data_IF_848668313992
#
_entry.id   IF_848668313992
#
_cell.length_a   1.000
_cell.length_b   1.000
_cell.length_c   1.000
_cell.angle_alpha   90.00
_cell.angle_beta   90.00
_cell.angle_gamma   90.00
#
_symmetry.space_group_name_H-M   'P 1'
#
loop_
_entity.id
_entity.type
_entity.pdbx_description
1 polymer ?
#
# COMPACT_ATOMS: atom_id res chain seq x y z
N UNK A 1 27.39 3.94 -11.39
CA UNK A 1 26.24 3.16 -10.98
C UNK A 1 27.00 2.16 -10.30
N UNK A 2 26.65 2.10 -8.98
CA UNK A 2 26.72 0.60 -8.11
C UNK A 2 25.98 -0.67 -8.58
N UNK A 3 26.63 -1.23 -9.21
CA UNK A 3 26.14 -2.88 -9.54
C UNK A 3 25.13 -2.82 -8.53
N UNK A 4 24.16 -3.41 -8.67
CA UNK A 4 23.06 -4.04 -7.54
C UNK A 4 24.19 -5.33 -6.78
N UNK A 5 23.71 -5.13 -6.20
CA UNK A 5 24.13 -6.12 -4.65
C UNK A 5 22.77 -7.71 -5.16
N UNK A 6 23.73 -8.96 -5.52
CA UNK A 6 22.75 -10.11 -5.93
C UNK A 6 21.86 -10.58 -4.48
N UNK A 7 21.30 -9.83 -3.61
CA UNK A 7 20.75 -10.03 -2.20
C UNK A 7 19.87 -11.22 -2.25
N UNK A 8 19.62 -11.47 -3.38
CA UNK A 8 18.78 -12.95 -3.71
C UNK A 8 19.43 -14.09 -3.23
N UNK A 9 20.55 -14.20 -3.20
CA UNK A 9 21.70 -15.33 -2.59
C UNK A 9 21.68 -15.42 -1.43
N UNK A 10 21.66 -16.76 -1.20
CA UNK A 10 21.25 -17.05 0.48
C UNK A 10 22.19 -16.56 1.61
N UNK A 11 23.78 -16.29 0.93
CA UNK A 11 24.21 -15.73 1.89
C UNK A 11 24.41 -14.26 2.13
N UNK A 12 24.07 -13.60 1.36
CA UNK A 12 23.58 -12.19 1.66
C UNK A 12 22.54 -11.92 2.25
N UNK A 13 21.44 -12.98 2.04
CA UNK A 13 19.79 -12.72 2.41
C UNK A 13 20.08 -13.05 3.74
N UNK A 14 21.03 -14.12 4.37
CA UNK A 14 21.15 -13.94 5.74
C UNK A 14 21.12 -12.94 6.68
N UNK A 15 22.10 -12.15 6.44
CA UNK A 15 22.39 -10.89 6.84
C UNK A 15 21.02 -9.91 7.01
N UNK A 16 20.14 -10.29 5.94
CA UNK A 16 18.88 -9.26 5.68
C UNK A 16 17.51 -10.17 6.19
N UNK A 17 17.65 -11.21 6.49
CA UNK A 17 17.01 -11.82 6.96
C UNK A 17 15.97 -11.78 8.33
N UNK A 18 17.08 -11.07 9.41
CA UNK A 18 16.57 -10.52 10.67
C UNK A 18 15.54 -9.24 10.72
N UNK A 19 16.21 -8.42 9.85
CA UNK A 19 14.92 -7.45 9.45
C UNK A 19 13.31 -7.63 8.63
N UNK A 20 13.54 -8.36 7.73
CA UNK A 20 12.38 -9.06 7.40
C UNK A 20 11.47 -9.48 8.29
N UNK A 21 12.31 -10.37 9.76
CA UNK A 21 11.66 -11.25 10.70
C UNK A 21 10.40 -10.33 11.65
N UNK A 22 12.02 -8.81 11.83
CA UNK A 22 11.37 -8.13 12.56
C UNK A 22 10.43 -7.04 11.78
N UNK A 23 9.67 -7.04 10.80
CA UNK A 23 8.85 -6.40 9.96
C UNK A 23 7.78 -7.10 9.93
N UNK A 24 7.70 -8.70 10.01
CA UNK A 24 6.58 -9.29 10.42
C UNK A 24 6.21 -9.38 11.94
N UNK A 25 7.30 -8.95 12.81
CA UNK A 25 6.81 -9.14 13.99
C UNK A 25 6.08 -7.78 14.18
N UNK A 26 6.31 -6.60 13.81
CA UNK A 26 5.40 -5.16 13.77
C UNK A 26 4.25 -4.95 13.11
N UNK A 27 4.55 -5.83 11.94
CA UNK A 27 2.88 -6.09 11.02
C UNK A 27 1.64 -6.88 12.18
N UNK A 28 2.33 -7.97 12.82
CA UNK A 28 1.44 -8.79 13.60
C UNK A 28 0.94 -8.15 14.99
N UNK A 29 2.35 -7.51 15.73
CA UNK A 29 1.97 -6.14 16.75
C UNK A 29 0.85 -5.37 16.48
N UNK A 30 0.96 -4.46 15.53
CA UNK A 30 0.15 -3.62 14.84
C UNK A 30 -1.25 -4.11 15.11
N UNK A 31 -1.85 -5.29 13.87
CA UNK A 31 -2.78 -6.02 13.71
C UNK A 31 -3.09 -6.78 15.32
N UNK A 32 -2.47 -7.27 16.17
CA UNK A 32 -3.05 -7.30 17.61
C UNK A 32 -3.49 -6.08 18.44
N UNK A 33 -3.03 -5.00 18.15
CA UNK A 33 -2.90 -3.58 18.66
C UNK A 33 -3.91 -3.31 18.51
N UNK A 34 -4.56 -3.23 17.04
CA UNK A 34 -5.93 -3.18 16.21
C UNK A 34 -6.78 -3.92 17.09
N UNK A 35 -6.92 -5.50 16.52
CA UNK A 35 -8.10 -6.60 17.00
C UNK A 35 -8.36 -6.26 18.86
N UNK A 36 -7.49 -6.12 19.53
CA UNK A 36 -7.74 -5.61 20.84
C UNK A 36 -8.94 -4.16 21.14
N UNK A 37 -9.13 -3.64 20.17
CA UNK A 37 -10.12 -2.18 20.25
C UNK A 37 -10.58 -2.20 18.93
N UNK A 38 -11.28 -3.34 18.95
CA UNK A 38 -12.62 -3.70 18.26
C UNK A 38 -12.02 -3.13 16.62
N UNK A 39 -11.02 -2.76 15.85
CA UNK A 39 -11.19 -1.98 14.62
C UNK A 39 -11.21 -3.38 13.72
N UNK A 40 -11.69 -3.35 12.80
CA UNK A 40 -11.95 -4.14 12.02
C UNK A 40 -11.15 -4.01 10.12
N UNK A 41 -10.04 -4.96 10.23
CA UNK A 41 -9.05 -4.68 8.69
C UNK A 41 -9.31 -4.77 7.92
N UNK A 42 -9.46 -3.75 7.00
CA UNK A 42 -10.27 -3.50 5.44
C UNK A 42 -8.36 -3.64 4.68
N UNK A 43 -9.21 -4.55 3.12
CA UNK A 43 -8.71 -4.17 2.38
C UNK A 43 -9.28 -3.29 1.48
N UNK A 44 -8.77 -2.81 0.38
CA UNK A 44 -9.21 -1.33 -0.79
C UNK A 44 -8.84 -1.70 -1.83
N UNK A 45 -9.59 -2.11 -2.97
CA UNK A 45 -9.07 -1.40 -3.96
C UNK A 45 -7.75 -0.64 -4.55
N UNK A 46 -6.90 -1.51 -5.21
CA UNK A 46 -5.52 -0.79 -5.61
C UNK A 46 -5.93 0.20 -6.98
N UNK A 47 -6.48 -0.44 -7.46
CA UNK A 47 -6.60 0.08 -8.80
C UNK A 47 -8.51 1.07 -8.63
N UNK A 48 -7.95 2.25 -8.84
CA UNK A 48 -9.40 3.78 -8.52
C UNK A 48 -9.67 4.34 -10.15
N UNK A 49 -10.71 4.71 -10.18
CA UNK A 49 -10.94 5.48 -11.66
C UNK A 49 -10.11 6.90 -11.43
N UNK A 50 -10.32 7.72 -10.06
CA UNK A 50 -9.74 8.71 -10.04
C UNK A 50 -8.33 8.56 -8.80
N UNK A 51 -7.43 9.27 -9.56
CA UNK A 51 -5.94 9.42 -8.73
C UNK A 51 -5.98 10.06 -7.18
N UNK A 52 -6.83 10.57 -6.80
CA UNK A 52 -7.44 11.29 -5.73
C UNK A 52 -7.23 12.41 -5.82
N UNK A 53 -6.92 13.55 -4.58
CA UNK A 53 -7.58 14.83 -5.03
C UNK A 53 -5.78 15.77 -4.80
N UNK A 54 -5.09 15.16 -4.19
CA UNK A 54 -3.53 16.05 -3.44
C UNK A 54 -2.94 16.22 -4.54
N UNK A 55 -2.65 17.82 -4.52
CA UNK A 55 -2.17 18.38 -5.70
C UNK A 55 -0.82 17.92 -5.63
N UNK A 56 0.11 17.27 -4.39
CA UNK A 56 1.43 17.04 -4.61
C UNK A 56 1.90 15.69 -4.97
N UNK A 57 0.81 14.89 -5.00
CA UNK A 57 0.71 13.38 -4.96
C UNK A 57 0.33 13.28 -6.56
N UNK A 58 1.51 12.18 -7.18
CA UNK A 58 1.31 11.96 -8.45
C UNK A 58 1.01 10.06 -8.57
N UNK A 59 -0.05 9.68 -8.91
CA UNK A 59 -0.54 8.51 -8.90
C UNK A 59 0.16 7.69 -10.48
N UNK A 60 0.27 6.05 -10.43
CA UNK A 60 1.00 5.74 -11.26
C UNK A 60 -0.45 5.49 -12.12
N UNK A 61 -0.35 5.86 -13.40
CA UNK A 61 -1.92 5.23 -14.33
C UNK A 61 -1.43 3.89 -15.07
N UNK A 62 -2.52 2.89 -15.72
CA UNK A 62 -3.01 1.79 -16.24
C UNK A 62 -4.09 2.42 -17.10
N UNK A 63 -4.11 1.12 -17.35
CA UNK A 63 -5.49 0.48 -18.38
C UNK A 63 -6.16 -0.65 -18.32
N UNK A 64 -7.36 -0.64 -17.63
CA UNK A 64 -7.99 -1.89 -17.49
C UNK A 64 -8.51 -2.39 -19.21
N UNK A 65 -8.61 -3.21 -19.82
CA UNK A 65 -8.79 -3.83 -21.15
C UNK A 65 -10.27 -4.87 -20.71
N UNK A 66 -11.16 -4.46 -21.36
CA UNK A 66 -12.52 -4.71 -20.79
C UNK A 66 -12.62 -6.44 -21.50
N UNK A 67 -13.48 -7.18 -21.49
CA UNK A 67 -13.96 -8.35 -22.40
C UNK A 67 -14.52 -7.95 -23.91
N UNK A 68 -14.50 -6.93 -23.84
CA UNK A 68 -15.52 -6.66 -25.30
C UNK A 68 -14.36 -5.50 -26.21
N UNK A 69 -12.69 -5.49 -25.34
CA UNK A 69 -11.68 -5.04 -25.84
C UNK A 69 -11.63 -3.35 -25.66
N UNK A 70 -12.76 -3.17 -24.99
CA UNK A 70 -12.57 -1.29 -24.21
C UNK A 70 -11.49 -0.98 -23.46
N UNK A 71 -10.99 0.16 -22.81
CA UNK A 71 -10.00 0.42 -22.35
C UNK A 71 -10.47 1.96 -22.02
N UNK A 72 -10.15 1.23 -20.11
CA UNK A 72 -10.62 2.59 -18.95
C UNK A 72 -9.19 2.61 -18.65
N UNK A 73 -9.30 4.17 -18.40
CA UNK A 73 -7.58 4.68 -17.39
C UNK A 73 -8.27 4.08 -16.05
N UNK A 74 -6.96 3.60 -14.99
CA UNK A 74 -7.18 3.47 -14.37
C UNK A 74 -5.89 4.31 -13.17
N UNK A 75 -6.54 4.23 -11.58
CA UNK A 75 -4.85 4.52 -11.18
C UNK A 75 -4.86 3.77 -9.70
N UNK A 76 -3.49 3.82 -9.76
CA UNK A 76 -3.22 3.26 -9.05
C UNK A 76 -2.99 3.57 -7.23
N UNK A 77 -4.21 3.26 -5.93
CA UNK A 77 -4.17 4.54 -5.14
C UNK A 77 -2.88 5.00 -4.37
N UNK A 78 -2.98 6.38 -4.35
CA UNK A 78 -1.84 6.85 -3.48
C UNK A 78 -2.09 7.06 -2.37
N UNK A 79 -3.61 6.36 -1.81
CA UNK A 79 -3.58 6.20 0.21
C UNK A 79 -4.92 5.33 0.10
N UNK A 80 -5.14 4.61 0.24
CA UNK A 80 -6.84 4.06 0.94
C UNK A 80 -7.70 4.70 1.57
N UNK A 81 -7.56 6.06 1.75
CA UNK A 81 -8.51 7.29 2.08
C UNK A 81 -10.02 7.35 1.50
N UNK A 82 -9.56 7.13 0.25
CA UNK A 82 -11.49 7.54 -0.19
C UNK A 82 -12.04 6.07 -0.02
N UNK A 83 -11.47 4.77 0.03
CA UNK A 83 -12.20 3.53 0.21
C UNK A 83 -12.21 3.58 1.59
N UNK A 84 -11.74 3.87 2.49
CA UNK A 84 -11.89 4.14 3.56
C UNK A 84 -13.00 4.98 4.45
N UNK A 85 -12.67 6.25 3.91
CA UNK A 85 -14.24 7.03 3.86
C UNK A 85 -15.65 6.57 3.44
N UNK A 86 -15.63 6.26 2.42
CA UNK A 86 -16.57 5.11 1.86
C UNK A 86 -17.45 4.22 3.20
N UNK A 87 -16.45 3.63 3.24
CA UNK A 87 -16.90 2.52 4.72
C UNK A 87 -17.63 3.03 5.72
N UNK A 88 -16.63 4.35 6.16
CA UNK A 88 -17.29 5.41 7.21
C UNK A 88 -18.60 5.96 7.10
N UNK A 89 -18.46 6.47 5.70
CA UNK A 89 -19.92 6.90 5.55
C UNK A 89 -21.08 5.80 5.41
N UNK A 90 -20.82 4.33 4.56
CA UNK A 90 -21.19 3.05 4.75
C UNK A 90 -21.68 2.94 6.68
N UNK A 91 -21.27 3.40 7.51
CA UNK A 91 -21.20 2.67 9.05
C UNK A 91 -20.53 2.09 9.90
N UNK A 92 -19.60 1.97 9.13
CA UNK A 92 -17.92 1.29 9.86
C UNK A 92 -17.41 2.77 10.98
N UNK A 93 -16.82 2.13 11.54
CA UNK A 93 -16.81 3.23 12.71
C UNK A 93 -15.25 3.08 13.54
N UNK A 94 -14.54 1.64 13.12
CA UNK A 94 -13.27 1.83 13.42
C UNK A 94 -12.48 0.85 12.57
N UNK A 95 -12.07 0.70 11.66
CA UNK A 95 -11.30 0.77 10.69
C UNK A 95 -9.83 0.85 10.26
N UNK A 96 -8.82 -0.22 10.13
CA UNK A 96 -7.54 0.33 9.42
C UNK A 96 -7.56 -0.50 8.36
N UNK A 97 -6.14 -0.03 7.41
CA UNK A 97 -5.71 -0.89 6.41
C UNK A 97 -4.23 -0.92 6.69
N UNK A 98 -3.67 -2.12 6.58
CA UNK A 98 -2.27 -1.68 6.74
C UNK A 98 -1.88 -3.13 4.96
N UNK A 99 -1.76 -1.87 4.16
CA UNK A 99 -1.27 -2.87 2.85
C UNK A 99 0.04 -1.52 1.53
N UNK A 100 -0.50 -2.20 0.53
CA UNK A 100 0.51 -1.73 -0.34
C UNK A 100 -0.16 -0.06 -0.86
N UNK A 101 0.86 0.71 -1.49
CA UNK A 101 0.35 2.25 -1.95
C UNK A 101 1.57 2.66 -3.31
N UNK A 102 0.85 3.19 -3.81
CA UNK A 102 1.91 3.64 -4.70
C UNK A 102 1.92 5.26 -5.26
N UNK A 103 2.95 6.20 -4.87
CA UNK A 103 3.17 7.22 -5.41
C UNK A 103 4.25 7.11 -6.48
N UNK A 104 3.87 7.78 -7.40
CA UNK A 104 5.10 8.12 -8.73
C UNK A 104 5.85 9.39 -8.33
N UNK A 105 6.60 9.32 -9.01
CA UNK A 105 7.54 10.16 -8.90
C UNK A 105 8.46 10.47 -7.59
N UNK A 106 8.31 9.44 -6.98
CA UNK A 106 8.96 9.27 -5.53
C UNK A 106 9.88 8.51 -5.37
N UNK A 107 11.10 8.44 -5.54
CA UNK A 107 12.08 7.80 -5.11
C UNK A 107 13.61 8.78 -4.85
N UNK A 108 14.21 8.02 -3.88
CA UNK A 108 15.17 8.68 -2.99
C UNK A 108 15.54 7.46 -1.71
N UNK A 109 16.48 7.82 -0.78
CA UNK A 109 17.11 6.91 0.49
C UNK A 109 15.96 7.18 1.26
N UNK A 110 14.37 7.17 1.46
CA UNK A 110 13.67 7.44 2.25
C UNK A 110 12.22 6.98 1.73
N UNK A 111 12.64 7.21 0.11
CA UNK A 111 11.07 6.97 -0.72
C UNK A 111 11.14 6.24 -1.80
N UNK A 112 10.56 4.83 -1.64
CA UNK A 112 10.17 4.09 -2.86
C UNK A 112 8.83 4.51 -3.53
N UNK A 113 8.49 4.28 -4.90
CA UNK A 113 6.98 4.25 -5.20
C UNK A 113 6.13 3.58 -4.51
N UNK A 114 6.75 2.12 -4.30
CA UNK A 114 5.66 1.52 -3.52
C UNK A 114 5.98 1.11 -2.37
N UNK A 115 5.36 1.39 -1.30
CA UNK A 115 5.22 1.12 0.18
C UNK A 115 3.95 0.87 0.82
N UNK A 116 4.24 -0.30 2.22
CA UNK A 116 3.10 -0.59 2.81
C UNK A 116 3.15 0.89 3.34
N UNK A 117 1.39 1.26 4.00
CA UNK A 117 0.95 2.19 5.06
C UNK A 117 0.14 1.55 5.64
N UNK A 118 -0.13 2.63 6.77
CA UNK A 118 -0.82 1.76 8.06
C UNK A 118 -1.95 3.20 8.10
N UNK A 119 -3.00 3.15 7.91
CA UNK A 119 -4.27 3.94 7.48
C UNK A 119 -5.42 3.58 8.64
N UNK A 120 -6.07 4.63 9.65
CA UNK A 120 -7.13 4.01 10.14
C UNK A 120 -8.06 5.32 10.67
N UNK A 121 -9.23 4.45 10.84
CA UNK A 121 -10.05 5.65 11.03
C UNK A 121 -11.03 4.90 12.61
#
# INVERSE_FOLDING_TARGET
>A
MTAASPWWTPHIHADRRPRLMARNAIANALRGWFSTRDFVEVTTSALQVSPGNEAHLAAFATEAIGPDASRQPLYLHTSPEFACKKLLAAGEKRIFSLGAVWRNRERGPLHHPEFTMLEWY
#
